data_IF_481175297909
#
_entry.id   IF_481175297909
#
_cell.length_a   1.000
_cell.length_b   1.000
_cell.length_c   1.000
_cell.angle_alpha   90.00
_cell.angle_beta   90.00
_cell.angle_gamma   90.00
#
_symmetry.space_group_name_H-M   'P 1'
#
loop_
_entity.id
_entity.type
_entity.pdbx_description
1 polymer ?
#
# COMPACT_ATOMS: atom_id res chain seq x y z
N UNK A 1 -20.87 16.30 28.03
CA UNK A 1 -20.10 15.65 28.21
C UNK A 1 -20.64 13.86 27.26
N UNK A 2 -19.68 13.11 26.74
CA UNK A 2 -19.83 11.96 26.38
C UNK A 2 -19.56 11.24 26.93
N UNK A 3 -20.76 9.78 27.30
CA UNK A 3 -20.62 8.82 27.95
C UNK A 3 -19.10 7.89 27.17
N UNK A 4 -19.02 8.13 25.91
CA UNK A 4 -18.15 6.81 25.26
C UNK A 4 -17.15 7.64 24.44
N UNK A 5 -16.18 7.72 23.93
CA UNK A 5 -15.25 8.19 22.79
C UNK A 5 -14.66 6.81 22.36
N UNK A 6 -15.15 6.92 20.74
CA UNK A 6 -14.16 6.19 19.75
C UNK A 6 -12.99 6.31 18.89
N UNK A 7 -11.92 5.95 18.72
CA UNK A 7 -10.41 6.59 18.58
C UNK A 7 -10.48 6.02 17.29
N UNK A 8 -10.55 6.24 16.06
CA UNK A 8 -10.10 5.68 14.86
C UNK A 8 -9.57 6.60 14.20
N UNK A 9 -8.10 7.00 14.35
CA UNK A 9 -6.87 7.73 13.49
C UNK A 9 -6.20 6.94 12.67
N UNK A 10 -6.44 5.83 12.15
CA UNK A 10 -5.72 5.22 11.56
C UNK A 10 -4.87 3.79 11.49
N UNK A 11 -4.25 3.30 10.66
CA UNK A 11 -3.53 2.47 10.84
C UNK A 11 -1.65 2.70 10.62
N UNK A 12 -0.94 1.85 11.10
CA UNK A 12 0.02 1.93 10.65
C UNK A 12 0.79 0.57 10.47
N UNK A 13 1.98 0.31 10.02
CA UNK A 13 2.47 -1.42 9.35
C UNK A 13 2.97 -1.72 10.42
N UNK A 14 2.68 -3.42 10.44
CA UNK A 14 3.35 -3.77 12.02
C UNK A 14 4.79 -4.41 11.82
N UNK A 15 5.74 -4.09 12.11
CA UNK A 15 6.57 -4.77 11.62
C UNK A 15 7.70 -5.46 12.81
N UNK A 16 7.60 -5.78 13.73
CA UNK A 16 7.71 -6.47 14.65
C UNK A 16 8.14 -7.95 14.21
N UNK A 17 9.74 -7.84 14.70
CA UNK A 17 10.73 -9.49 13.93
C UNK A 17 11.65 -9.53 12.44
N UNK A 18 11.52 -8.08 12.33
CA UNK A 18 11.99 -7.95 10.91
C UNK A 18 13.16 -6.30 11.57
N UNK A 19 13.54 -6.46 12.42
CA UNK A 19 14.26 -5.38 12.78
C UNK A 19 15.68 -5.79 12.43
N UNK A 20 16.70 -6.61 12.44
CA UNK A 20 17.54 -7.50 11.83
C UNK A 20 18.08 -7.23 10.66
N UNK A 21 16.30 -7.21 9.43
CA UNK A 21 17.01 -6.94 7.91
C UNK A 21 17.58 -5.79 7.39
N UNK A 22 17.35 -4.69 8.15
CA UNK A 22 18.06 -3.73 7.82
C UNK A 22 17.21 -3.04 6.77
N UNK A 23 16.24 -3.32 6.83
CA UNK A 23 15.08 -2.87 5.46
C UNK A 23 15.02 -1.15 5.39
N UNK A 24 14.99 -0.44 4.30
CA UNK A 24 14.96 1.12 4.03
C UNK A 24 13.76 1.08 4.44
N UNK A 25 12.91 2.21 5.11
CA UNK A 25 11.63 2.41 5.92
C UNK A 25 11.61 4.06 5.37
N UNK A 26 10.25 4.34 4.85
CA UNK A 26 9.64 5.65 4.60
C UNK A 26 9.01 5.89 5.44
N UNK A 27 8.90 6.38 6.83
CA UNK A 27 7.80 7.22 7.91
C UNK A 27 7.03 5.56 8.40
N UNK A 28 7.76 4.49 8.86
CA UNK A 28 7.82 3.64 9.35
C UNK A 28 7.08 2.41 8.29
N UNK A 29 7.01 2.54 7.59
CA UNK A 29 6.31 1.82 6.29
C UNK A 29 8.10 1.05 5.26
N UNK A 30 7.88 -0.13 4.72
CA UNK A 30 8.91 -0.67 4.56
C UNK A 30 9.09 0.11 2.85
N UNK A 31 9.86 0.08 2.43
CA UNK A 31 10.23 1.58 1.17
C UNK A 31 9.93 -0.39 -0.16
N UNK A 32 9.12 0.25 -0.74
CA UNK A 32 9.11 -1.14 -2.00
C UNK A 32 9.32 -0.24 -3.51
N UNK A 33 9.61 -0.82 -4.24
CA UNK A 33 9.94 -0.45 -5.55
C UNK A 33 8.37 -0.88 -6.06
N UNK A 34 8.14 -0.18 -7.74
CA UNK A 34 7.28 -0.90 -8.28
C UNK A 34 7.64 -2.31 -8.43
N UNK A 35 8.15 -3.18 -8.56
CA UNK A 35 8.08 -4.60 -8.69
C UNK A 35 7.72 -5.65 -7.15
N UNK A 36 7.38 -4.43 -6.48
CA UNK A 36 7.47 -4.52 -4.91
C UNK A 36 9.06 -5.51 -4.24
N UNK A 37 9.46 -5.19 -4.26
CA UNK A 37 10.96 -5.67 -4.08
C UNK A 37 11.35 -4.21 -3.09
N UNK A 38 11.80 -4.95 -2.00
CA UNK A 38 12.47 -3.95 -0.74
C UNK A 38 14.00 -3.47 -1.18
N UNK A 39 14.51 -2.88 -0.20
CA UNK A 39 15.97 -2.19 -0.66
C UNK A 39 17.16 -3.48 -0.71
N UNK A 40 16.55 -4.72 -0.16
CA UNK A 40 17.23 -5.86 0.08
C UNK A 40 17.45 -6.86 -1.55
N UNK A 41 17.41 -7.30 -2.43
CA UNK A 41 17.39 -7.63 -3.52
C UNK A 41 16.62 -9.09 -3.22
N UNK A 42 15.63 -9.49 -3.87
CA UNK A 42 15.52 -10.68 -3.84
C UNK A 42 14.46 -10.82 -2.40
N UNK A 43 13.86 -9.60 -1.60
CA UNK A 43 13.33 -9.41 -0.31
C UNK A 43 11.88 -8.49 -1.00
N UNK A 44 10.97 -9.49 -0.91
CA UNK A 44 9.52 -8.79 -1.03
C UNK A 44 9.14 -8.26 -0.13
N UNK A 45 7.84 -7.16 0.00
CA UNK A 45 6.80 -6.82 0.85
C UNK A 45 5.52 -6.29 0.13
N UNK A 46 4.77 -7.08 0.08
CA UNK A 46 3.73 -6.89 -0.60
C UNK A 46 2.95 -6.25 0.76
N UNK A 47 0.95 -5.80 0.19
CA UNK A 47 0.60 -5.39 0.98
C UNK A 47 0.78 -4.33 2.02
N UNK A 48 -0.33 -4.40 3.05
CA UNK A 48 -0.12 -3.15 4.32
C UNK A 48 1.11 -3.08 4.97
N UNK A 49 2.24 -3.58 4.58
CA UNK A 49 3.36 -4.01 5.63
C UNK A 49 4.69 -2.87 4.63
N UNK A 50 4.00 -2.31 3.40
CA UNK A 50 4.55 -0.88 2.84
C UNK A 50 4.14 0.16 2.80
N UNK A 51 2.42 0.32 3.79
CA UNK A 51 1.36 1.02 3.40
C UNK A 51 1.14 1.66 2.04
N UNK A 52 1.60 1.12 1.05
CA UNK A 52 1.15 2.17 -0.43
C UNK A 52 -0.07 2.06 -0.90
N UNK A 53 -0.85 0.69 -0.61
CA UNK A 53 -2.32 0.50 -0.66
C UNK A 53 -3.05 -0.25 0.60
N UNK A 54 -3.45 0.84 1.90
CA UNK A 54 -3.83 -0.51 2.80
C UNK A 54 -5.37 -0.97 2.69
N UNK A 55 -5.37 -2.07 1.56
CA UNK A 55 -6.97 -2.16 0.91
C UNK A 55 -6.65 -3.44 0.58
N UNK A 56 -7.30 -4.86 0.69
CA UNK A 56 -7.55 -6.19 0.49
C UNK A 56 -7.00 -6.66 -0.52
N UNK A 57 -7.58 -6.04 -1.67
CA UNK A 57 -7.55 -6.38 -2.91
C UNK A 57 -6.20 -5.59 -3.38
N UNK A 58 -5.65 -4.14 -3.44
CA UNK A 58 -4.21 -3.76 -3.00
C UNK A 58 -3.56 -4.95 -3.29
N UNK A 59 -3.66 -5.70 -1.65
CA UNK A 59 -2.68 -6.31 -1.29
C UNK A 59 -2.87 -7.86 -2.06
N UNK A 60 -3.97 -8.41 -2.49
CA UNK A 60 -3.65 -9.52 -3.39
C UNK A 60 -2.45 -8.99 -5.20
N UNK A 61 -3.36 -7.82 -5.51
CA UNK A 61 -2.21 -7.75 -6.41
C UNK A 61 -1.06 -7.42 -6.52
N UNK A 62 -0.72 -7.00 -5.04
CA UNK A 62 0.71 -7.07 -5.05
C UNK A 62 1.37 -8.18 -5.01
N UNK A 63 0.42 -9.03 -3.95
CA UNK A 63 1.33 -10.26 -3.72
C UNK A 63 1.51 -11.39 -4.96
N UNK A 64 0.37 -11.18 -5.83
CA UNK A 64 0.45 -12.01 -7.04
C UNK A 64 1.91 -11.88 -7.86
N UNK A 65 2.08 -10.02 -8.07
CA UNK A 65 3.32 -9.63 -8.54
C UNK A 65 4.34 -9.78 -7.64
N UNK A 66 4.80 -9.64 -6.63
CA UNK A 66 5.37 -10.43 -5.51
C UNK A 66 5.94 -11.66 -6.22
N UNK A 67 4.73 -12.44 -6.22
CA UNK A 67 5.17 -14.03 -6.17
C UNK A 67 5.79 -13.91 -7.52
N UNK A 68 5.21 -13.63 -8.19
CA UNK A 68 6.21 -13.69 -9.93
C UNK A 68 7.58 -12.99 -10.09
N UNK A 69 7.89 -12.17 -9.30
CA UNK A 69 8.81 -11.22 -9.75
C UNK A 69 9.50 -12.11 -8.83
N UNK A 70 9.46 -12.69 -7.80
CA UNK A 70 10.29 -13.79 -7.23
C UNK A 70 11.03 -14.77 -7.68
N UNK A 71 10.16 -15.59 -8.48
CA UNK A 71 10.37 -16.62 -9.36
C UNK A 71 10.77 -16.25 -10.77
N UNK A 72 11.11 -15.34 -11.25
CA UNK A 72 11.02 -14.75 -12.71
C UNK A 72 11.83 -13.46 -12.71
N UNK A 73 12.77 -13.17 -11.47
CA UNK A 73 12.98 -11.26 -11.59
C UNK A 73 12.05 -10.46 -11.57
N UNK A 74 11.90 -9.04 -11.68
CA UNK A 74 11.66 -7.65 -11.58
C UNK A 74 11.24 -7.82 -13.12
N UNK A 75 10.13 -8.47 -13.71
CA UNK A 75 9.37 -8.86 -14.59
C UNK A 75 8.10 -8.24 -15.05
N UNK A 76 7.25 -7.86 -13.92
CA UNK A 76 5.88 -7.13 -13.86
C UNK A 76 6.04 -6.10 -12.05
N UNK A 77 5.21 -5.14 -12.89
CA UNK A 77 4.78 -3.93 -12.36
C UNK A 77 3.15 -3.97 -11.34
N UNK A 78 3.20 -3.48 -10.26
CA UNK A 78 2.33 -3.39 -9.38
C UNK A 78 0.97 -2.90 -10.02
N UNK A 79 1.36 -1.76 -10.53
CA UNK A 79 -0.08 -0.36 -11.27
C UNK A 79 -0.95 -0.05 -10.27
N UNK A 80 -0.61 0.53 -8.91
CA UNK A 80 -1.69 0.74 -7.94
C UNK A 80 -2.43 1.80 -8.18
N UNK A 81 -1.96 2.55 -9.56
CA UNK A 81 -2.91 3.91 -9.20
C UNK A 81 -4.95 4.41 -10.01
N UNK A 82 -5.29 3.05 -10.17
CA UNK A 82 -6.66 2.59 -10.38
C UNK A 82 -6.96 1.84 -9.85
N UNK A 83 -6.63 1.57 -8.11
CA UNK A 83 -6.96 0.65 -7.48
C UNK A 83 -8.03 1.26 -6.48
N UNK A 84 -9.43 0.97 -6.53
CA UNK A 84 -10.76 1.41 -6.59
C UNK A 84 -10.86 1.44 -5.03
N UNK A 85 -11.21 2.15 -4.23
CA UNK A 85 -11.36 2.38 -2.65
C UNK A 85 -12.74 3.00 -2.16
N UNK A 86 -13.30 2.44 -1.48
CA UNK A 86 -14.74 3.15 -0.85
C UNK A 86 -14.75 2.69 0.61
N UNK A 87 -15.59 3.97 1.33
CA UNK A 87 -15.95 3.69 2.38
C UNK A 87 -17.22 3.58 2.82
N UNK A 88 -17.36 2.80 3.59
CA UNK A 88 -18.66 2.03 3.81
C UNK A 88 -20.12 3.13 4.57
N UNK A 89 -19.45 4.29 5.26
CA UNK A 89 -20.53 5.24 5.66
C UNK A 89 -21.86 5.22 5.39
N UNK A 90 -22.66 5.91 5.48
CA UNK A 90 -23.94 5.93 5.01
C UNK A 90 -23.95 7.97 4.86
N UNK A 91 -23.75 8.53 3.55
CA UNK A 91 -24.10 7.47 2.47
C UNK A 91 -22.46 7.28 2.02
N UNK A 92 -22.44 6.07 0.97
CA UNK A 92 -20.93 5.70 1.05
C UNK A 92 -20.30 6.30 -0.26
N UNK A 93 -18.98 6.41 0.37
CA UNK A 93 -18.23 7.13 -0.71
C UNK A 93 -16.79 6.06 -1.47
N UNK A 94 -17.10 5.87 -2.89
CA UNK A 94 -15.86 5.70 -3.36
C UNK A 94 -15.17 6.23 -4.80
N UNK A 95 -13.94 5.84 -4.51
CA UNK A 95 -12.96 6.57 -5.26
C UNK A 95 -12.44 5.82 -6.35
N UNK A 96 -11.97 5.91 -7.67
CA UNK A 96 -10.66 4.97 -8.19
C UNK A 96 -10.13 6.45 -9.15
N UNK A 97 -8.87 6.03 -9.25
CA UNK A 97 -7.95 6.94 -9.88
C UNK A 97 -7.59 8.46 -9.45
N UNK A 98 -7.27 9.39 -9.94
CA UNK A 98 -6.84 10.49 -9.73
C UNK A 98 -8.02 11.45 -9.05
N UNK A 99 -7.45 11.82 -8.59
CA UNK A 99 -8.78 13.11 -7.72
C UNK A 99 -8.63 14.52 -8.95
N UNK A 100 -9.81 15.01 -8.50
CA UNK A 100 -10.10 16.02 -9.41
C UNK A 100 -8.68 17.33 -9.23
N UNK A 101 -8.23 17.56 -8.16
CA UNK A 101 -7.05 18.43 -8.14
C UNK A 101 -5.39 17.69 -8.15
N UNK A 102 -5.37 16.37 -8.48
CA UNK A 102 -4.67 15.37 -8.60
C UNK A 102 -4.36 15.88 -10.63
N UNK A 103 -5.85 15.57 -10.94
CA UNK A 103 -6.01 15.79 -12.62
C UNK A 103 -5.48 16.98 -12.83
N UNK A 104 -6.32 18.16 -12.59
CA UNK A 104 -5.86 19.44 -12.22
C UNK A 104 -4.75 19.63 -12.33
N UNK A 105 -3.66 19.27 -11.77
CA UNK A 105 -2.15 19.56 -11.27
C UNK A 105 -1.30 18.67 -12.46
N UNK A 106 -1.56 17.47 -13.19
CA UNK A 106 -1.33 16.90 -14.23
C UNK A 106 -1.57 17.13 -15.42
N UNK A 107 -2.80 17.30 -15.47
CA UNK A 107 -3.02 17.59 -17.79
C UNK A 107 -3.77 19.18 -17.56
N UNK A 108 -3.83 19.98 -16.29
CA UNK A 108 -3.60 21.28 -16.74
C UNK A 108 -5.70 21.86 -16.67
#
# INVERSE_FOLDING_TARGET
>A
MAERALLSIGRVPQLNGLENLNLELDRGRIKVNEYQETSIPGIYAPGDVNGTKMLAHAAYRMGEVAAENAMHGNVRKAHLDYTPAAVYTHPEVAMCGLTEEDARAKYG
#
